data_IF_444248172779
#
_entry.id   IF_444248172779
#
_cell.length_a   1.000
_cell.length_b   1.000
_cell.length_c   1.000
_cell.angle_alpha   90.00
_cell.angle_beta   90.00
_cell.angle_gamma   90.00
#
_symmetry.space_group_name_H-M   'P 1'
#
loop_
_entity.id
_entity.type
_entity.pdbx_description
1 polymer ?
#
# COMPACT_ATOMS: atom_id res chain seq x y z
N UNK A 1 -30.30 19.76 -42.88
CA UNK A 1 -30.44 19.16 -42.03
C UNK A 1 -29.14 17.55 -41.44
N UNK A 2 -28.52 17.89 -40.85
CA UNK A 2 -28.09 16.75 -40.38
C UNK A 2 -28.13 16.03 -39.06
N UNK A 3 -28.63 15.04 -38.61
CA UNK A 3 -28.65 14.32 -38.17
C UNK A 3 -27.21 13.66 -37.38
N UNK A 4 -26.70 14.60 -36.21
CA UNK A 4 -25.76 14.28 -35.66
C UNK A 4 -26.01 12.70 -35.17
N UNK A 5 -25.60 11.71 -35.46
CA UNK A 5 -25.61 9.78 -34.40
C UNK A 5 -24.39 10.08 -33.23
N UNK A 6 -24.81 10.04 -31.94
CA UNK A 6 -23.85 9.89 -31.30
C UNK A 6 -23.45 8.20 -30.90
N UNK A 7 -22.73 7.62 -30.76
CA UNK A 7 -22.14 6.55 -30.87
C UNK A 7 -21.86 6.57 -29.12
N UNK A 8 -22.62 6.00 -28.31
CA UNK A 8 -22.75 5.66 -27.14
C UNK A 8 -22.40 4.48 -27.08
N UNK A 9 -20.17 3.99 -27.18
CA UNK A 9 -19.82 2.67 -26.77
C UNK A 9 -20.48 2.39 -25.20
N UNK A 10 -21.84 1.56 -25.21
CA UNK A 10 -21.71 1.01 -23.68
C UNK A 10 -20.61 -0.43 -24.12
N UNK A 11 -20.13 -0.25 -23.03
CA UNK A 11 -18.69 -0.99 -22.28
C UNK A 11 -19.62 -1.65 -21.49
N UNK A 12 -20.40 -3.18 -22.43
CA UNK A 12 -20.97 -4.57 -21.58
C UNK A 12 -19.64 -5.27 -21.22
N UNK A 13 -19.32 -4.80 -20.16
CA UNK A 13 -18.07 -6.33 -20.36
C UNK A 13 -18.90 -7.11 -19.44
N UNK A 14 -18.80 -8.26 -20.13
CA UNK A 14 -19.36 -9.91 -20.12
C UNK A 14 -17.90 -10.02 -18.34
N UNK A 15 -18.93 -10.33 -17.18
CA UNK A 15 -18.44 -10.99 -16.30
C UNK A 15 -18.10 -12.44 -16.75
N UNK A 16 -16.94 -13.13 -17.35
CA UNK A 16 -16.81 -13.66 -17.79
C UNK A 16 -16.60 -15.23 -16.53
N UNK A 17 -17.46 -15.84 -16.42
CA UNK A 17 -17.41 -17.31 -15.68
C UNK A 17 -16.36 -18.20 -15.97
N UNK A 18 -15.52 -18.21 -16.12
CA UNK A 18 -14.23 -18.73 -15.94
C UNK A 18 -12.91 -18.63 -15.91
N UNK A 19 -12.72 -19.19 -14.46
CA UNK A 19 -11.37 -19.50 -14.08
C UNK A 19 -11.51 -19.03 -12.66
N UNK A 20 -12.22 -20.37 -12.02
CA UNK A 20 -12.74 -20.18 -10.08
C UNK A 20 -11.27 -21.39 -9.37
N UNK A 21 -11.10 -22.38 -10.19
CA UNK A 21 -10.64 -23.56 -9.60
C UNK A 21 -9.13 -23.65 -9.22
N UNK A 22 -8.02 -23.05 -9.64
CA UNK A 22 -6.93 -22.45 -9.24
C UNK A 22 -6.08 -21.69 -8.05
N UNK A 23 -7.51 -20.51 -8.14
CA UNK A 23 -6.97 -19.49 -6.80
C UNK A 23 -7.68 -19.83 -5.97
N UNK A 24 -8.19 -20.76 -5.35
CA UNK A 24 -8.83 -21.18 -4.12
C UNK A 24 -7.99 -21.65 -2.95
N UNK A 25 -6.53 -21.56 -3.03
CA UNK A 25 -5.84 -22.27 -2.10
C UNK A 25 -5.34 -20.89 -0.98
N UNK A 26 -5.17 -20.34 0.16
CA UNK A 26 -5.26 -19.72 0.76
C UNK A 26 -6.07 -18.37 1.47
N UNK A 27 -7.69 -18.98 0.88
CA UNK A 27 -8.59 -18.19 1.60
C UNK A 27 -8.79 -17.87 3.24
N UNK A 28 -8.36 -17.16 3.89
CA UNK A 28 -8.93 -17.67 5.47
C UNK A 28 -9.57 -16.08 6.15
N UNK A 29 -10.06 -16.29 7.82
CA UNK A 29 -10.71 -15.09 8.18
C UNK A 29 -10.22 -15.58 9.75
N UNK A 30 -9.87 -13.79 9.84
CA UNK A 30 -9.59 -13.99 11.58
C UNK A 30 -10.88 -13.16 12.40
N UNK A 31 -10.97 -14.70 13.05
CA UNK A 31 -12.37 -14.32 13.72
C UNK A 31 -11.79 -13.05 15.38
N UNK A 32 -12.99 -12.36 16.07
CA UNK A 32 -12.79 -11.26 16.98
C UNK A 32 -11.53 -11.77 18.23
N UNK A 33 -11.40 -13.36 18.62
CA UNK A 33 -10.70 -13.90 19.59
C UNK A 33 -9.01 -13.52 18.85
N UNK A 34 -8.54 -13.52 17.62
CA UNK A 34 -7.41 -13.26 16.78
C UNK A 34 -7.08 -15.10 16.12
N UNK A 35 -8.28 -16.21 16.07
CA UNK A 35 -7.86 -17.59 15.16
C UNK A 35 -8.21 -16.89 14.46
N UNK A 36 -7.13 -17.72 13.50
CA UNK A 36 -7.26 -17.94 12.22
C UNK A 36 -8.06 -19.23 11.71
N UNK A 37 -9.24 -18.98 10.77
CA UNK A 37 -9.88 -20.06 10.24
C UNK A 37 -9.83 -20.02 8.55
N UNK A 38 -9.19 -21.36 8.01
CA UNK A 38 -9.16 -21.01 6.82
C UNK A 38 -10.23 -22.03 6.17
N UNK A 39 -10.50 -20.79 4.84
CA UNK A 39 -11.49 -21.42 3.45
C UNK A 39 -11.01 -21.58 2.39
N UNK A 40 -12.37 -22.22 1.91
CA UNK A 40 -11.86 -22.74 -0.22
C UNK A 40 -12.11 -21.63 -0.75
N UNK A 41 -13.50 -20.88 -0.07
CA UNK A 41 -13.84 -19.81 -1.15
C UNK A 41 -14.17 -18.67 0.22
N UNK A 42 -14.50 -17.37 0.28
CA UNK A 42 -14.74 -16.15 0.86
C UNK A 42 -15.51 -15.24 -0.48
N UNK A 43 -16.90 -14.68 -0.24
CA UNK A 43 -17.45 -14.64 -1.19
C UNK A 43 -17.97 -13.01 -0.01
N UNK A 44 -18.37 -11.52 -0.92
CA UNK A 44 -19.26 -10.74 0.16
C UNK A 44 -21.10 -10.75 -0.50
N UNK A 45 -21.70 -10.98 0.22
CA UNK A 45 -22.66 -11.14 0.19
C UNK A 45 -23.55 -9.84 0.17
N UNK A 46 -23.32 -9.02 0.38
CA UNK A 46 -23.81 -7.56 0.68
C UNK A 46 -22.64 -6.80 1.09
N UNK A 47 -23.43 -4.96 0.69
CA UNK A 47 -22.50 -3.78 0.65
C UNK A 47 -22.25 -3.47 2.13
N UNK A 48 -22.60 -4.48 3.58
CA UNK A 48 -22.42 -4.02 5.32
C UNK A 48 -21.71 -4.95 5.07
N UNK A 49 -20.93 -6.32 4.41
CA UNK A 49 -19.39 -6.94 4.54
C UNK A 49 -20.10 -7.95 5.22
N UNK A 50 -21.49 -8.79 5.09
CA UNK A 50 -21.51 -10.13 5.42
C UNK A 50 -21.40 -11.42 4.08
N UNK A 51 -20.28 -12.33 4.96
CA UNK A 51 -19.83 -13.13 3.70
C UNK A 51 -20.07 -14.59 3.85
N UNK A 52 -20.39 -15.08 2.74
CA UNK A 52 -20.33 -16.16 2.25
C UNK A 52 -19.24 -17.32 2.25
N UNK A 53 -18.60 -18.10 3.51
CA UNK A 53 -17.88 -19.35 3.43
C UNK A 53 -17.62 -20.23 2.83
N UNK A 54 -17.18 -21.31 2.49
CA UNK A 54 -17.09 -22.18 2.55
C UNK A 54 -15.81 -22.35 2.90
N UNK A 55 -15.68 -23.55 3.81
CA UNK A 55 -14.32 -23.86 4.92
C UNK A 55 -14.41 -25.32 4.12
N UNK A 56 -14.69 -26.18 3.60
CA UNK A 56 -14.17 -27.62 3.60
C UNK A 56 -14.77 -28.37 1.97
N UNK A 57 -15.63 -27.45 1.19
CA UNK A 57 -16.13 -27.98 -0.09
C UNK A 57 -17.20 -28.18 0.38
N UNK A 58 -17.90 -27.76 1.58
CA UNK A 58 -19.19 -28.26 1.73
C UNK A 58 -20.23 -26.75 1.85
N UNK A 59 -21.27 -26.95 1.88
CA UNK A 59 -22.53 -26.03 1.64
C UNK A 59 -22.00 -24.57 2.69
N UNK A 60 -22.04 -23.75 2.07
CA UNK A 60 -21.44 -22.09 2.04
C UNK A 60 -21.78 -21.88 3.21
N UNK A 61 -21.68 -21.13 4.23
CA UNK A 61 -22.27 -20.37 5.44
C UNK A 61 -22.17 -19.04 5.52
N UNK A 62 -23.24 -18.48 5.62
CA UNK A 62 -23.33 -16.82 5.65
C UNK A 62 -22.71 -16.66 7.20
N UNK A 63 -21.72 -15.17 7.24
CA UNK A 63 -21.33 -15.53 8.64
C UNK A 63 -21.81 -13.70 8.65
N UNK A 64 -21.86 -12.69 10.01
CA UNK A 64 -21.87 -11.34 9.63
C UNK A 64 -20.60 -10.51 10.07
N UNK A 65 -21.13 -9.56 9.60
CA UNK A 65 -20.13 -8.27 9.87
C UNK A 65 -19.79 -8.25 11.14
N UNK A 66 -19.08 -8.70 11.97
CA UNK A 66 -18.57 -8.61 13.42
C UNK A 66 -18.18 -9.60 13.84
N UNK A 67 -18.57 -10.48 13.46
CA UNK A 67 -17.98 -12.23 14.51
C UNK A 67 -16.90 -12.03 13.51
N UNK A 68 -15.99 -11.56 12.70
CA UNK A 68 -14.66 -11.28 12.09
C UNK A 68 -14.17 -10.29 12.29
N UNK A 69 -12.69 -10.53 12.03
CA UNK A 69 -12.21 -8.75 12.25
C UNK A 69 -12.27 -8.50 10.81
N UNK A 70 -10.97 -9.50 9.96
CA UNK A 70 -11.55 -9.59 8.47
C UNK A 70 -11.24 -10.76 8.07
N UNK A 71 -11.15 -10.46 6.58
CA UNK A 71 -11.20 -11.93 5.77
C UNK A 71 -10.23 -11.64 4.62
N UNK A 72 -9.63 -12.43 4.27
CA UNK A 72 -8.46 -12.85 3.15
C UNK A 72 -8.72 -13.48 2.07
N UNK A 73 -8.43 -13.10 1.07
CA UNK A 73 -8.90 -14.16 -0.33
C UNK A 73 -6.87 -13.67 -1.15
N UNK A 74 -6.42 -14.34 -2.10
CA UNK A 74 -5.79 -14.00 -2.79
C UNK A 74 -5.75 -12.77 -3.54
N UNK A 75 -4.64 -12.69 -4.10
CA UNK A 75 -4.71 -11.14 -4.67
C UNK A 75 -5.76 -11.16 -6.03
N UNK A 76 -6.66 -10.46 -6.16
CA UNK A 76 -7.55 -10.18 -7.12
C UNK A 76 -6.81 -9.46 -8.45
N UNK A 77 -6.93 -9.91 -9.96
CA UNK A 77 -6.60 -9.39 -10.87
C UNK A 77 -6.52 -8.10 -10.72
N UNK A 78 -7.58 -7.14 -10.66
CA UNK A 78 -7.55 -5.41 -10.39
C UNK A 78 -7.17 -5.20 -9.43
N UNK A 79 -6.75 -5.71 -8.04
CA UNK A 79 -5.52 -4.93 -7.37
C UNK A 79 -4.14 -4.96 -7.95
N UNK A 80 -4.08 -6.40 -8.52
CA UNK A 80 -2.53 -6.26 -9.16
C UNK A 80 -2.32 -5.21 -10.35
N UNK A 81 -3.66 -5.06 -11.11
CA UNK A 81 -3.31 -3.80 -11.92
C UNK A 81 -3.32 -2.92 -11.71
N UNK A 82 -3.73 -2.14 -10.54
CA UNK A 82 -3.70 -1.20 -9.53
C UNK A 82 -2.24 -0.85 -9.17
N UNK A 83 -1.69 -1.72 -8.40
CA UNK A 83 -0.36 -2.24 -8.32
C UNK A 83 0.70 -1.74 -9.52
N UNK A 84 0.20 -2.14 -10.39
CA UNK A 84 1.00 -1.93 -11.69
C UNK A 84 0.81 -0.60 -11.91
N UNK A 85 0.11 -0.07 -12.13
CA UNK A 85 -0.52 1.72 -12.84
C UNK A 85 0.30 2.38 -11.70
N UNK A 86 0.58 1.95 -10.71
CA UNK A 86 1.41 2.62 -9.73
C UNK A 86 2.64 2.81 -9.79
N UNK A 87 2.98 1.82 -10.01
CA UNK A 87 4.64 1.76 -10.48
C UNK A 87 5.11 1.98 -11.86
N UNK A 88 4.27 2.26 -12.52
CA UNK A 88 4.45 2.87 -13.63
C UNK A 88 3.85 4.15 -13.25
N UNK A 89 3.64 4.68 -11.80
CA UNK A 89 3.69 6.23 -12.18
C UNK A 89 2.38 6.70 -12.69
N UNK A 90 1.44 6.16 -13.05
CA UNK A 90 -0.17 6.15 -13.72
C UNK A 90 -1.00 6.78 -12.18
N UNK A 91 -0.63 7.62 -11.78
CA UNK A 91 -1.45 8.22 -10.60
C UNK A 91 -2.86 8.26 -10.98
N UNK A 92 -3.15 9.38 -12.37
CA UNK A 92 -4.41 9.72 -12.72
C UNK A 92 -5.01 8.32 -12.79
N UNK A 93 -4.92 7.06 -13.60
CA UNK A 93 -5.79 5.97 -13.16
C UNK A 93 -5.89 5.10 -12.55
N UNK A 94 -4.33 5.24 -11.29
CA UNK A 94 -5.18 4.60 -10.17
C UNK A 94 -6.19 5.49 -9.35
N UNK A 95 -6.02 6.46 -9.18
CA UNK A 95 -7.18 7.49 -8.60
C UNK A 95 -8.79 7.12 -9.32
N UNK A 96 -8.81 6.86 -11.03
CA UNK A 96 -9.86 6.90 -11.64
C UNK A 96 -10.56 5.20 -11.41
N UNK A 97 -9.24 4.19 -10.90
CA UNK A 97 -9.86 3.14 -11.03
C UNK A 97 -9.77 2.14 -9.83
N UNK A 98 -9.41 2.82 -8.39
CA UNK A 98 -9.65 2.66 -7.19
C UNK A 98 -10.76 2.37 -6.20
N UNK A 99 -11.33 3.63 -6.20
CA UNK A 99 -12.63 3.19 -5.97
C UNK A 99 -14.07 2.21 -6.00
N UNK A 100 -13.73 1.46 -7.32
CA UNK A 100 -14.88 0.25 -8.08
C UNK A 100 -13.69 -0.73 -7.68
N UNK A 101 -13.15 -0.68 -7.59
CA UNK A 101 -11.92 -1.81 -6.85
C UNK A 101 -12.00 -1.85 -5.17
N UNK A 102 -11.84 -0.93 -4.69
CA UNK A 102 -12.19 -0.79 -3.21
C UNK A 102 -13.78 -1.23 -2.74
N UNK A 103 -14.62 -1.10 -3.51
CA UNK A 103 -15.93 -1.55 -3.08
C UNK A 103 -16.35 -2.90 -2.99
N UNK A 104 -15.53 -3.69 -4.44
CA UNK A 104 -15.34 -4.75 -4.61
C UNK A 104 -14.87 -6.07 -3.66
N UNK A 105 -13.39 -5.23 -2.96
CA UNK A 105 -12.56 -5.74 -2.15
C UNK A 105 -12.52 -5.47 -0.96
N UNK A 106 -12.78 -4.46 -0.34
CA UNK A 106 -12.76 -3.92 0.99
C UNK A 106 -12.64 -4.84 2.29
N UNK A 107 -13.69 -5.57 1.63
CA UNK A 107 -14.10 -6.35 3.16
C UNK A 107 -13.48 -8.07 2.82
N UNK A 108 -12.28 -8.30 1.75
CA UNK A 108 -11.92 -9.38 1.33
C UNK A 108 -10.36 -9.31 0.96
N UNK A 109 -10.05 -8.10 2.73
CA UNK A 109 -8.45 -8.33 2.72
C UNK A 109 -7.86 -7.44 1.96
N UNK A 110 -8.18 -6.55 0.98
CA UNK A 110 -7.66 -5.85 0.37
C UNK A 110 -7.49 -3.72 0.26
N UNK A 111 -8.73 -3.93 1.34
CA UNK A 111 -9.02 -2.36 1.70
C UNK A 111 -7.84 -1.20 1.81
N UNK A 112 -6.60 -1.92 2.51
CA UNK A 112 -6.14 -1.06 3.08
C UNK A 112 -5.05 -0.89 2.30
N UNK A 113 -4.84 -1.82 1.09
CA UNK A 113 -3.65 -1.95 0.33
C UNK A 113 -3.94 -1.05 -0.76
N UNK A 114 -5.64 -0.97 -1.09
CA UNK A 114 -6.07 -0.13 -2.47
C UNK A 114 -6.02 1.09 -1.85
N UNK A 115 -6.71 1.24 -0.51
CA UNK A 115 -6.87 2.84 -0.01
C UNK A 115 -5.39 3.54 -0.20
N UNK A 116 -4.22 2.33 0.37
CA UNK A 116 -2.94 3.24 0.23
C UNK A 116 -2.47 3.67 -0.78
N UNK A 117 -2.71 2.87 -1.83
CA UNK A 117 -2.04 3.00 -2.91
C UNK A 117 -2.56 4.52 -3.84
N UNK A 118 -4.40 4.11 -3.79
CA UNK A 118 -5.25 5.58 -4.16
C UNK A 118 -4.43 6.97 -3.69
N UNK A 119 -4.13 6.85 -2.21
CA UNK A 119 -3.91 8.08 -1.24
C UNK A 119 -2.18 8.36 -1.81
N UNK A 120 -1.81 7.21 -1.71
CA UNK A 120 0.07 8.04 -2.24
C UNK A 120 -0.61 8.46 -3.93
N UNK A 121 -1.19 7.92 -4.34
CA UNK A 121 -1.54 8.80 -5.71
C UNK A 121 -2.11 9.68 -5.81
N UNK A 122 -2.92 9.96 -4.75
CA UNK A 122 -3.27 12.04 -4.83
C UNK A 122 -2.19 12.30 -4.36
N UNK A 123 -1.01 12.23 -3.31
CA UNK A 123 -0.12 12.63 -2.96
C UNK A 123 0.97 13.84 -3.95
N UNK A 124 0.80 12.16 -4.39
CA UNK A 124 1.85 12.72 -5.71
C UNK A 124 1.61 13.53 -6.53
N UNK A 125 -0.06 13.33 -6.76
CA UNK A 125 -0.44 14.80 -7.43
C UNK A 125 -0.82 15.90 -6.39
N UNK A 126 -0.46 16.31 -5.22
CA UNK A 126 -0.55 17.29 -4.80
C UNK A 126 -1.99 17.57 -4.64
N UNK A 127 -2.67 16.40 -3.90
CA UNK A 127 -4.07 16.24 -3.57
C UNK A 127 -4.12 16.01 -2.52
N UNK A 128 -3.48 16.82 -0.97
CA UNK A 128 -2.97 16.05 0.29
C UNK A 128 -4.82 15.82 0.75
N UNK A 129 -5.94 16.91 0.29
CA UNK A 129 -7.18 16.60 1.21
C UNK A 129 -7.71 15.65 1.15
N UNK A 130 -7.64 15.31 -0.48
CA UNK A 130 -8.50 14.02 -1.33
C UNK A 130 -7.46 12.97 -0.68
N UNK A 131 -6.23 12.89 -0.23
CA UNK A 131 -5.42 11.53 0.23
C UNK A 131 -5.78 11.60 1.60
N UNK A 132 -6.30 12.51 2.30
CA UNK A 132 -6.88 12.48 3.45
C UNK A 132 -7.72 11.86 3.89
N UNK A 133 -9.09 12.08 3.31
CA UNK A 133 -10.41 11.37 2.50
C UNK A 133 -10.38 10.23 2.31
N UNK A 134 -9.56 9.25 1.78
CA UNK A 134 -9.21 8.26 0.92
C UNK A 134 -8.54 6.98 2.05
N UNK A 135 -7.78 7.69 2.87
CA UNK A 135 -7.47 7.23 4.16
C UNK A 135 -8.35 6.84 5.26
N UNK A 136 -8.89 7.86 5.77
CA UNK A 136 -9.94 7.99 6.40
C UNK A 136 -11.35 7.22 5.90
N UNK A 137 -11.60 6.63 4.57
CA UNK A 137 -12.67 5.54 4.35
C UNK A 137 -11.59 4.37 4.32
N UNK A 138 -10.61 3.90 4.27
CA UNK A 138 -10.10 2.44 4.33
C UNK A 138 -9.34 2.41 5.45
N UNK A 139 -9.48 3.04 6.62
CA UNK A 139 -8.84 2.79 8.06
C UNK A 139 -10.10 1.78 8.76
N UNK A 140 -11.27 1.74 8.50
CA UNK A 140 -12.01 0.53 8.96
C UNK A 140 -11.98 -0.60 8.25
N UNK A 141 -11.38 -0.78 6.93
CA UNK A 141 -10.70 -2.04 6.92
C UNK A 141 -9.39 -2.80 6.57
N UNK A 142 -8.60 -2.32 7.65
CA UNK A 142 -6.89 -2.57 7.58
C UNK A 142 -7.59 -4.12 7.68
N UNK A 143 -6.73 -5.22 6.95
CA UNK A 143 -6.35 -6.39 7.44
C UNK A 143 -4.50 -6.89 7.84
N UNK A 144 -4.42 -7.64 6.87
CA UNK A 144 -2.65 -8.19 7.61
C UNK A 144 -1.97 -7.25 6.99
N UNK A 145 -2.05 -6.67 6.37
CA UNK A 145 -1.26 -5.71 5.10
C UNK A 145 -1.23 -4.46 5.40
N UNK A 146 -1.32 -3.73 6.79
CA UNK A 146 -1.28 -1.90 6.68
C UNK A 146 -0.39 -1.25 5.94
N UNK A 147 0.41 -1.51 5.31
CA UNK A 147 1.88 -1.21 5.07
C UNK A 147 1.57 -0.49 3.93
N UNK A 148 0.84 -0.15 3.44
CA UNK A 148 0.89 0.90 2.25
C UNK A 148 -0.16 2.01 2.54
N UNK A 149 -1.14 2.23 3.76
CA UNK A 149 -1.78 2.45 4.56
C UNK A 149 -0.89 3.41 5.10
N UNK A 150 -0.54 2.74 5.52
CA UNK A 150 0.34 3.54 7.08
C UNK A 150 1.77 4.76 6.10
N UNK A 151 2.51 3.65 5.32
CA UNK A 151 3.14 4.78 4.18
C UNK A 151 2.35 5.61 3.91
N UNK A 152 1.24 6.04 3.11
CA UNK A 152 0.32 6.98 2.96
C UNK A 152 0.27 7.95 3.79
N UNK A 153 0.00 7.68 5.14
CA UNK A 153 0.17 8.42 6.46
C UNK A 153 0.90 9.44 6.64
N UNK A 154 1.93 8.62 6.92
CA UNK A 154 3.28 8.89 6.98
C UNK A 154 4.17 10.29 6.27
N UNK A 155 3.65 9.73 4.85
CA UNK A 155 3.34 10.66 4.02
C UNK A 155 2.95 12.06 4.17
N UNK A 156 1.90 12.06 4.73
CA UNK A 156 0.51 13.45 5.20
C UNK A 156 1.37 13.72 6.32
N UNK A 157 1.70 13.01 7.36
CA UNK A 157 2.26 13.43 8.42
C UNK A 157 3.52 14.23 8.74
N UNK A 158 4.53 14.05 7.82
CA UNK A 158 5.66 14.33 6.88
C UNK A 158 5.48 15.70 6.53
N UNK A 159 4.45 16.05 5.43
CA UNK A 159 4.38 17.40 4.95
C UNK A 159 2.99 18.02 5.95
N UNK A 160 2.68 17.58 7.34
CA UNK A 160 2.47 18.73 8.00
C UNK A 160 3.31 18.71 9.28
N UNK A 161 4.94 18.69 9.30
CA UNK A 161 5.85 18.32 10.43
C UNK A 161 5.31 17.82 11.59
N UNK A 162 4.47 16.79 11.25
CA UNK A 162 4.08 15.88 12.44
C UNK A 162 4.84 14.99 13.40
N UNK A 163 6.51 15.12 12.79
CA UNK A 163 7.71 14.73 12.90
C UNK A 163 7.72 14.10 14.76
N UNK A 164 7.25 14.46 15.70
CA UNK A 164 7.21 13.86 16.95
C UNK A 164 6.03 12.41 16.74
N UNK A 165 5.07 12.55 16.54
CA UNK A 165 4.18 11.23 16.43
C UNK A 165 4.68 10.11 15.14
N UNK A 166 5.93 10.68 13.86
CA UNK A 166 6.18 9.44 13.21
C UNK A 166 7.44 8.55 13.51
N UNK A 167 7.81 8.71 14.69
CA UNK A 167 8.52 7.92 15.10
C UNK A 167 8.09 6.69 15.43
N UNK A 168 6.93 6.88 16.18
CA UNK A 168 6.29 5.22 16.57
C UNK A 168 5.74 4.33 15.34
N UNK A 169 5.39 5.54 14.30
CA UNK A 169 4.98 4.39 12.93
C UNK A 169 5.75 4.19 11.91
N UNK A 170 6.81 4.45 12.27
CA UNK A 170 7.79 4.34 11.41
C UNK A 170 9.01 2.91 12.07
N UNK A 171 8.53 2.65 12.68
CA UNK A 171 9.29 1.64 13.90
C UNK A 171 8.40 0.67 13.80
N UNK A 172 7.41 0.67 13.19
CA UNK A 172 6.32 -0.66 12.62
C UNK A 172 6.82 -1.12 11.47
N UNK A 173 6.84 0.19 10.25
CA UNK A 173 7.38 0.09 9.33
C UNK A 173 8.77 -1.03 8.98
N UNK A 174 9.83 -0.52 9.99
CA UNK A 174 10.71 -1.16 9.88
C UNK A 174 11.01 -2.75 10.11
N UNK A 175 9.75 -3.27 10.86
CA UNK A 175 9.93 -4.10 10.93
C UNK A 175 8.66 -5.24 10.05
N UNK A 176 8.10 -4.28 8.93
CA UNK A 176 7.61 -4.80 7.63
C UNK A 176 8.09 -6.03 6.81
N UNK A 177 7.52 -7.37 6.56
CA UNK A 177 8.25 -8.29 6.03
C UNK A 177 8.16 -8.12 4.61
N UNK A 178 7.64 -6.69 4.13
CA UNK A 178 8.01 -6.41 2.59
C UNK A 178 8.87 -5.40 2.67
N UNK A 179 10.53 -5.86 1.90
CA UNK A 179 11.53 -4.73 1.76
C UNK A 179 11.63 -3.38 1.97
N UNK A 180 10.72 -3.24 0.82
CA UNK A 180 10.28 -1.74 0.25
C UNK A 180 9.72 -0.72 1.21
N UNK A 181 8.70 -1.21 2.34
CA UNK A 181 8.83 -0.42 3.25
C UNK A 181 9.14 0.11 4.42
N UNK A 182 9.92 -0.77 5.01
CA UNK A 182 11.63 -1.13 5.78
C UNK A 182 12.48 -0.53 5.13
N UNK A 183 12.59 -0.10 3.96
CA UNK A 183 13.67 0.86 3.29
C UNK A 183 12.98 2.13 3.34
N UNK A 184 11.90 2.23 2.76
CA UNK A 184 11.44 3.56 3.07
C UNK A 184 11.38 3.92 4.58
N UNK A 185 11.01 3.57 5.45
CA UNK A 185 11.29 3.61 6.80
C UNK A 185 12.07 4.46 7.01
N UNK A 186 13.64 3.72 6.67
CA UNK A 186 14.92 4.46 7.14
C UNK A 186 15.37 5.45 5.97
N UNK A 187 14.78 5.61 5.56
CA UNK A 187 14.58 6.72 4.62
C UNK A 187 13.64 8.11 4.98
N UNK A 188 12.71 7.96 4.87
CA UNK A 188 11.67 8.89 5.75
C UNK A 188 12.37 9.62 7.50
N UNK A 189 12.91 8.54 8.18
CA UNK A 189 13.63 9.00 9.35
C UNK A 189 14.62 9.75 8.76
N UNK A 190 15.53 9.15 7.92
CA UNK A 190 16.85 10.10 7.03
C UNK A 190 16.24 11.92 7.20
N UNK A 191 15.40 11.52 6.30
CA UNK A 191 14.31 12.75 6.07
C UNK A 191 14.00 13.80 7.16
N UNK A 192 13.59 13.55 7.89
CA UNK A 192 12.96 14.15 9.29
C UNK A 192 14.30 14.47 9.67
N UNK A 193 15.41 13.20 9.95
CA UNK A 193 16.85 13.85 10.75
C UNK A 193 17.26 15.48 10.00
N UNK A 194 17.24 15.28 8.82
CA UNK A 194 17.96 16.09 7.81
C UNK A 194 16.79 17.58 8.51
N UNK A 195 15.40 17.49 8.01
CA UNK A 195 14.33 18.45 8.39
C UNK A 195 14.42 19.47 9.94
N UNK A 196 15.21 18.42 11.17
CA UNK A 196 15.37 18.71 12.15
C UNK A 196 16.99 19.60 12.34
N UNK A 197 17.65 19.70 11.19
CA UNK A 197 19.25 20.09 11.09
C UNK A 197 20.31 18.86 11.66
N UNK A 198 19.86 17.73 11.97
CA UNK A 198 20.41 16.82 12.71
C UNK A 198 21.23 15.79 11.53
N UNK A 199 22.09 16.38 10.75
CA UNK A 199 22.76 15.87 9.26
C UNK A 199 23.34 14.96 9.45
N UNK A 200 24.34 14.91 10.31
CA UNK A 200 25.05 13.40 10.84
C UNK A 200 24.03 12.10 11.13
N UNK A 201 22.91 12.13 11.80
CA UNK A 201 21.90 11.41 11.78
C UNK A 201 21.33 11.03 10.49
N UNK A 202 21.19 12.14 9.65
CA UNK A 202 20.23 11.82 8.72
C UNK A 202 21.11 10.76 7.95
N UNK A 203 22.34 11.27 7.29
CA UNK A 203 23.37 10.39 6.73
C UNK A 203 23.34 8.53 6.92
N UNK A 204 23.25 8.89 8.61
CA UNK A 204 23.15 7.19 9.07
C UNK A 204 22.15 6.98 8.52
N UNK A 205 21.26 7.14 8.76
CA UNK A 205 19.54 6.38 8.58
C UNK A 205 19.39 6.21 6.90
N UNK A 206 20.29 7.05 6.04
CA UNK A 206 19.84 6.77 4.78
C UNK A 206 21.21 5.62 4.10
N UNK A 207 22.33 5.96 4.98
CA UNK A 207 23.46 4.46 5.00
C UNK A 207 22.31 3.47 5.20
N UNK A 208 22.24 2.98 6.25
CA UNK A 208 21.32 1.81 6.77
C UNK A 208 20.46 1.16 5.48
N UNK A 209 19.55 2.15 4.67
CA UNK A 209 19.04 1.75 3.62
C UNK A 209 19.70 1.34 2.45
N UNK A 210 20.96 1.78 2.51
CA UNK A 210 21.54 1.39 1.21
C UNK A 210 22.59 -0.11 1.66
N UNK A 211 23.05 -0.26 2.95
CA UNK A 211 24.07 -1.02 3.00
C UNK A 211 22.91 -2.44 3.39
N UNK A 212 21.65 -2.57 4.61
CA UNK A 212 20.60 -3.44 4.96
C UNK A 212 20.05 -4.23 3.78
N UNK A 213 19.65 -3.26 2.58
CA UNK A 213 18.80 -3.79 1.34
C UNK A 213 19.89 -3.94 -0.12
N UNK A 214 21.57 -4.43 0.72
CA UNK A 214 21.60 -4.03 -0.61
C UNK A 214 21.09 -6.13 -1.42
N UNK A 215 21.12 -6.24 -2.77
CA UNK A 215 21.07 -7.12 -3.52
C UNK A 215 19.36 -7.38 -3.61
N UNK A 216 18.74 -6.53 -2.65
CA UNK A 216 17.20 -6.67 -2.85
C UNK A 216 16.68 -5.40 -3.70
N UNK A 217 15.29 -6.00 -3.78
CA UNK A 217 14.45 -5.69 -4.72
C UNK A 217 13.38 -4.26 -4.57
N UNK A 218 14.89 -3.54 -3.73
CA UNK A 218 14.58 -1.73 -3.12
C UNK A 218 15.09 -0.27 -3.98
N UNK A 219 15.46 -1.19 -5.50
CA UNK A 219 15.99 -0.02 -6.35
C UNK A 219 15.86 1.48 -6.16
N UNK A 220 14.72 1.81 -6.03
CA UNK A 220 14.13 3.27 -5.47
C UNK A 220 14.76 3.86 -4.20
N UNK A 221 13.96 3.32 -3.26
CA UNK A 221 14.43 3.37 -2.54
C UNK A 221 16.08 3.74 -1.75
N UNK A 222 16.43 2.45 -2.62
CA UNK A 222 18.13 2.88 -2.36
C UNK A 222 18.71 3.91 -2.90
N UNK A 223 18.61 4.61 -4.53
CA UNK A 223 18.96 5.42 -5.22
C UNK A 223 18.57 6.63 -4.65
N UNK A 224 16.97 6.78 -3.88
CA UNK A 224 17.03 7.79 -3.30
C UNK A 224 17.93 8.29 -1.70
N UNK A 225 18.06 6.93 -1.22
CA UNK A 225 19.00 6.83 0.03
C UNK A 225 20.25 7.54 -0.23
N UNK A 226 20.97 6.68 -1.24
CA UNK A 226 22.21 7.53 -1.90
C UNK A 226 22.54 8.58 -2.02
N UNK A 227 21.59 9.32 -3.08
CA UNK A 227 21.04 10.86 -3.47
C UNK A 227 21.55 11.67 -2.33
N UNK A 228 20.59 11.13 -1.43
CA UNK A 228 20.40 12.16 -0.24
C UNK A 228 21.71 11.82 0.68
N UNK A 229 22.30 11.48 1.06
CA UNK A 229 23.80 11.18 1.89
C UNK A 229 24.68 11.47 1.19
N UNK A 230 24.79 11.47 -0.31
CA UNK A 230 26.16 12.22 -0.91
C UNK A 230 25.61 13.38 -0.88
N UNK A 231 24.30 13.89 -1.44
CA UNK A 231 24.16 15.59 -0.90
C UNK A 231 24.47 16.20 0.41
N UNK A 232 24.39 15.07 1.65
CA UNK A 232 24.46 16.14 2.90
C UNK A 232 25.93 15.80 3.17
N UNK A 233 26.87 14.67 2.68
CA UNK A 233 27.96 14.36 3.09
C UNK A 233 29.05 15.53 2.09
N UNK A 234 28.48 15.85 1.07
CA UNK A 234 29.09 16.97 0.40
C UNK A 234 29.19 18.30 1.48
N UNK A 235 27.68 18.23 1.63
CA UNK A 235 27.78 20.14 2.41
C UNK A 235 28.41 19.95 3.65
N UNK A 236 28.38 19.10 4.24
CA UNK A 236 29.49 18.52 5.66
C UNK A 236 31.21 18.89 5.27
N UNK A 237 31.85 18.18 3.69
CA UNK A 237 32.54 18.24 3.50
C UNK A 237 33.35 16.98 3.93
N UNK A 238 32.73 16.03 3.96
CA UNK A 238 33.21 14.51 4.30
C UNK A 238 33.60 13.96 3.38
N UNK A 239 34.69 13.63 3.50
CA UNK A 239 35.92 12.95 2.77
C UNK A 239 35.89 11.41 2.62
N UNK A 240 34.61 10.90 3.09
CA UNK A 240 34.10 9.69 3.03
C UNK A 240 33.37 9.52 1.59
N UNK A 241 32.20 10.72 1.44
CA UNK A 241 31.10 11.00 0.05
C UNK A 241 31.92 9.75 -0.93
N UNK A 242 33.19 9.84 -1.31
CA UNK A 242 33.14 9.21 -2.43
C UNK A 242 33.27 7.52 -2.55
N UNK A 243 33.08 7.26 -1.64
CA UNK A 243 33.23 5.70 -1.15
C UNK A 243 31.55 5.09 -1.48
N UNK A 244 30.89 6.53 -0.71
CA UNK A 244 29.65 6.15 -0.83
C UNK A 244 28.99 6.14 -2.32
N UNK A 245 29.68 7.46 -3.10
CA UNK A 245 29.05 7.50 -4.56
C UNK A 245 29.61 6.50 -5.22
N UNK A 246 30.94 5.32 -4.99
CA UNK A 246 31.10 4.14 -5.56
C UNK A 246 29.77 2.99 -5.15
N UNK A 247 29.26 3.05 -4.40
CA UNK A 247 28.22 1.86 -3.86
C UNK A 247 26.97 1.62 -4.93
N UNK A 248 26.70 0.15 -5.32
CA UNK A 248 25.54 0.28 -6.56
C UNK A 248 24.37 -0.02 -5.68
#
# INVERSE_FOLDING_TARGET
MMRKSILIATLVGLVGAGLLQAQQQNCYFIKPDGSRQRAVAIQVVNPQGDLSINIDGRAAVNIRRGTYRYAMIPKPQEVQQLEQLFDEEKYQDVIKNAPAVFEAYKFLGWGDVIGGLEAESQLALKKTDEARKVLAKAVPFIAERPDALMRANLLIMLENKEYDKIDAELNKLILSKEDAYAAFAFNMRGQIYALQGQKKQAVLEYLKTMLLFEGRKVRKERAEAKKQAVAIMKELNDPRVSKIEALD
#
